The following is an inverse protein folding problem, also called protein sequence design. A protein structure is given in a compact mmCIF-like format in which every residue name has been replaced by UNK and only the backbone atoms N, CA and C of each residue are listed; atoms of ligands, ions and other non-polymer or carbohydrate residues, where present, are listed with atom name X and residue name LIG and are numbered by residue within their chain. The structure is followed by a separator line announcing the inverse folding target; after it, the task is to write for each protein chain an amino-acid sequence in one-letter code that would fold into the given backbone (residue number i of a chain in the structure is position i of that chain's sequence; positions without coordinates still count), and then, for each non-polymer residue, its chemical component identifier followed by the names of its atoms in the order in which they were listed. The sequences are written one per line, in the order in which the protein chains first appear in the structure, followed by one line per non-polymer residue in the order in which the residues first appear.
data_IF_613210241128
#
_entry.id   IF_613210241128
#
_cell.length_a   1.000
_cell.length_b   1.000
_cell.length_c   1.000
_cell.angle_alpha   90.00
_cell.angle_beta   90.00
_cell.angle_gamma   90.00
#
_symmetry.space_group_name_H-M   'P 1'
#
loop_
_entity.id
_entity.type
_entity.pdbx_description
1 polymer ?
#
# COMPACT_ATOMS: atom_id res chain seq x y z
N UNK A 1 -101.51 10.43 -23.44
CA UNK A 1 -100.48 9.95 -24.29
C UNK A 1 -99.47 9.76 -23.57
N UNK A 2 -98.94 7.78 -23.58
CA UNK A 2 -97.70 7.97 -23.59
C UNK A 2 -96.11 8.29 -23.47
N UNK A 3 -95.47 9.18 -23.02
CA UNK A 3 -94.04 9.00 -24.19
C UNK A 3 -92.88 8.37 -22.88
N UNK A 4 -92.72 7.31 -23.37
CA UNK A 4 -91.11 6.91 -22.19
C UNK A 4 -90.19 7.17 -23.48
N UNK A 5 -89.46 8.18 -22.52
CA UNK A 5 -88.30 8.30 -22.59
C UNK A 5 -86.82 7.36 -22.38
N UNK A 6 -86.29 6.25 -23.40
CA UNK A 6 -85.14 5.81 -22.88
C UNK A 6 -84.06 6.71 -22.57
N UNK A 7 -83.25 6.74 -21.09
CA UNK A 7 -82.44 6.64 -21.19
C UNK A 7 -81.45 5.67 -21.01
N UNK A 8 -80.16 5.96 -22.07
CA UNK A 8 -79.25 4.83 -22.25
C UNK A 8 -78.30 5.26 -20.90
N UNK A 9 -78.19 4.48 -20.36
CA UNK A 9 -76.97 4.30 -19.24
C UNK A 9 -75.52 3.66 -19.83
N UNK A 10 -74.45 4.43 -19.76
CA UNK A 10 -73.21 4.26 -20.32
C UNK A 10 -72.42 3.49 -19.16
N UNK A 11 -72.25 2.96 -19.02
CA UNK A 11 -71.56 1.70 -17.47
C UNK A 11 -69.98 1.76 -18.21
N UNK A 12 -69.15 2.58 -17.91
CA UNK A 12 -67.96 2.75 -17.81
C UNK A 12 -67.16 1.39 -16.84
N UNK A 13 -66.96 0.51 -17.46
CA UNK A 13 -65.72 -0.85 -16.43
C UNK A 13 -64.91 0.02 -16.39
N UNK A 14 -63.98 0.59 -14.88
CA UNK A 14 -62.53 0.74 -14.99
C UNK A 14 -62.17 -0.59 -14.59
N UNK A 15 -60.89 -1.26 -15.56
CA UNK A 15 -60.09 -1.68 -15.57
C UNK A 15 -58.52 -1.91 -14.31
N UNK A 16 -58.88 -1.91 -13.18
CA UNK A 16 -58.03 -1.94 -12.36
C UNK A 16 -56.78 -2.91 -12.60
N UNK A 17 -55.78 -2.86 -13.60
CA UNK A 17 -54.55 -3.10 -13.28
C UNK A 17 -54.16 -3.01 -12.34
N UNK A 18 -54.23 -4.37 -11.61
CA UNK A 18 -52.85 -5.04 -10.10
C UNK A 18 -51.76 -5.19 -10.67
N UNK A 19 -50.78 -4.01 -11.02
CA UNK A 19 -49.53 -4.58 -11.13
C UNK A 19 -48.82 -5.32 -9.50
N UNK A 20 -48.97 -6.86 -9.38
CA UNK A 20 -47.71 -7.76 -8.99
C UNK A 20 -46.29 -7.12 -8.68
N UNK A 21 -46.29 -6.41 -8.02
CA UNK A 21 -44.31 -6.22 -7.55
C UNK A 21 -43.57 -7.50 -6.94
N UNK A 22 -43.52 -8.53 -8.20
CA UNK A 22 -42.54 -9.64 -8.68
C UNK A 22 -41.29 -8.80 -7.98
N UNK A 23 -40.82 -8.68 -6.58
CA UNK A 23 -39.55 -8.52 -6.61
C UNK A 23 -38.73 -9.01 -7.06
N UNK A 24 -37.71 -8.39 -7.99
CA UNK A 24 -36.38 -9.45 -8.52
C UNK A 24 -35.34 -9.82 -6.83
N UNK A 25 -34.99 -11.10 -6.50
CA UNK A 25 -34.34 -11.26 -5.31
C UNK A 25 -33.42 -9.99 -5.46
N UNK A 26 -32.67 -9.48 -4.16
CA UNK A 26 -31.28 -8.74 -4.92
C UNK A 26 -30.07 -9.80 -5.08
N UNK A 27 -29.44 -9.44 -6.06
CA UNK A 27 -28.30 -10.02 -6.32
C UNK A 27 -27.80 -10.08 -4.77
N UNK A 28 -26.91 -11.21 -4.39
CA UNK A 28 -26.16 -11.26 -3.14
C UNK A 28 -25.31 -10.15 -3.99
N UNK A 29 -24.30 -10.12 -2.81
CA UNK A 29 -23.13 -8.94 -3.01
C UNK A 29 -22.12 -9.50 -3.75
N UNK A 30 -21.82 -9.08 -5.14
CA UNK A 30 -20.31 -10.09 -4.89
C UNK A 30 -19.26 -9.94 -4.49
N UNK A 31 -18.59 -11.29 -4.00
CA UNK A 31 -17.91 -11.87 -3.12
C UNK A 31 -16.44 -10.91 -3.61
N UNK A 32 -16.07 -9.93 -1.87
CA UNK A 32 -14.78 -9.05 -2.33
C UNK A 32 -13.60 -10.03 -2.96
N UNK A 33 -13.03 -9.78 -3.81
CA UNK A 33 -11.60 -10.37 -4.42
C UNK A 33 -10.93 -10.98 -3.54
N UNK A 34 -10.63 -10.35 -2.72
CA UNK A 34 -9.71 -10.75 -1.34
C UNK A 34 -10.60 -10.57 0.30
N UNK A 35 -10.78 -12.00 0.35
CA UNK A 35 -11.29 -12.47 1.66
C UNK A 35 -10.20 -12.56 2.37
N UNK A 36 -10.77 -12.74 3.99
CA UNK A 36 -9.68 -13.01 4.82
C UNK A 36 -8.92 -14.04 4.59
N UNK A 37 -9.01 -15.41 4.22
CA UNK A 37 -8.53 -16.48 3.99
C UNK A 37 -7.63 -16.34 2.63
N UNK A 38 -7.66 -15.13 1.37
CA UNK A 38 -7.16 -15.16 0.27
C UNK A 38 -5.94 -14.07 0.96
N UNK A 39 -6.20 -13.18 1.48
CA UNK A 39 -5.34 -12.20 2.46
C UNK A 39 -3.59 -12.95 3.13
N UNK A 40 -4.57 -14.30 4.16
CA UNK A 40 -3.50 -14.92 4.43
C UNK A 40 -2.65 -15.83 3.69
N UNK A 41 -3.21 -16.23 2.92
CA UNK A 41 -2.83 -17.33 1.68
C UNK A 41 -1.84 -16.67 0.53
N UNK A 42 -1.92 -15.42 0.72
CA UNK A 42 -1.25 -14.56 -0.51
C UNK A 42 0.51 -14.60 -0.02
N UNK A 43 1.21 -14.96 -1.08
CA UNK A 43 2.79 -15.18 -1.15
C UNK A 43 3.35 -14.27 -1.24
N UNK A 44 4.26 -13.73 -0.18
CA UNK A 44 5.34 -12.64 -0.32
C UNK A 44 6.27 -12.48 -1.49
N UNK A 45 6.20 -10.99 -2.12
CA UNK A 45 6.52 -11.14 -3.98
C UNK A 45 8.49 -11.72 -4.07
N UNK A 46 8.68 -11.78 -3.05
CA UNK A 46 10.28 -12.26 -3.00
C UNK A 46 10.52 -13.47 -3.49
N UNK A 47 9.19 -14.83 -2.77
CA UNK A 47 8.97 -15.84 -3.04
C UNK A 47 8.91 -16.36 -4.53
N UNK A 48 8.11 -15.26 -5.21
CA UNK A 48 7.26 -15.47 -6.76
C UNK A 48 8.76 -14.99 -8.03
N UNK A 49 10.12 -14.74 -7.67
CA UNK A 49 10.69 -13.94 -8.46
C UNK A 49 12.02 -14.67 -7.90
N UNK A 50 13.67 -14.23 -8.99
CA UNK A 50 14.73 -14.84 -8.55
C UNK A 50 15.57 -13.47 -8.36
N UNK A 51 16.52 -13.41 -7.97
CA UNK A 51 17.17 -11.76 -7.05
C UNK A 51 17.25 -11.10 -8.62
N UNK A 52 17.48 -10.01 -8.87
CA UNK A 52 18.04 -9.44 -10.27
C UNK A 52 19.52 -9.05 -9.49
N UNK A 53 20.36 -8.58 -10.57
CA UNK A 53 21.87 -8.21 -11.00
C UNK A 53 21.70 -6.73 -11.43
N UNK A 54 22.36 -5.68 -10.32
CA UNK A 54 22.55 -4.35 -10.86
C UNK A 54 23.45 -3.70 -11.22
N UNK A 55 24.02 -2.41 -11.68
CA UNK A 55 25.10 -2.10 -11.72
C UNK A 55 24.71 -0.28 -11.70
N UNK A 56 26.33 0.54 -11.60
CA UNK A 56 26.15 2.05 -10.71
C UNK A 56 25.85 3.20 -11.56
N UNK A 57 25.21 3.97 -11.04
CA UNK A 57 25.20 5.30 -11.02
C UNK A 57 25.20 6.44 -9.84
N UNK A 58 25.72 7.58 -10.26
CA UNK A 58 25.93 8.45 -8.84
C UNK A 58 25.02 9.57 -8.73
N UNK A 59 24.56 10.37 -6.87
CA UNK A 59 23.81 11.35 -7.24
C UNK A 59 24.39 11.68 -5.67
N UNK A 60 24.46 13.19 -5.45
CA UNK A 60 25.23 13.89 -4.52
C UNK A 60 24.16 14.61 -3.10
N UNK A 61 25.32 15.14 -2.57
CA UNK A 61 24.94 14.66 -1.13
C UNK A 61 24.78 16.83 -0.47
N UNK A 62 23.96 16.86 0.67
CA UNK A 62 24.22 17.86 1.96
C UNK A 62 24.41 17.46 3.28
N UNK A 63 24.59 18.23 4.20
CA UNK A 63 25.08 17.61 5.52
C UNK A 63 23.45 17.55 6.69
N UNK A 64 23.19 17.22 7.51
CA UNK A 64 22.26 17.11 8.38
C UNK A 64 23.19 15.88 9.62
N UNK A 65 22.47 16.46 11.37
CA UNK A 65 22.53 14.97 12.07
C UNK A 65 21.21 14.76 13.09
N UNK A 66 20.75 14.04 13.75
CA UNK A 66 19.78 13.61 14.78
C UNK A 66 19.95 12.46 15.39
N UNK A 67 19.60 12.53 16.69
CA UNK A 67 19.68 11.66 17.54
C UNK A 67 19.12 10.01 17.70
N UNK A 68 19.66 9.32 18.43
CA UNK A 68 19.29 7.82 18.40
C UNK A 68 18.45 7.30 19.62
N UNK A 69 17.60 5.87 19.25
CA UNK A 69 17.12 5.09 20.09
C UNK A 69 17.37 4.41 19.97
N UNK A 70 17.42 2.91 20.79
CA UNK A 70 17.85 1.47 21.33
C UNK A 70 17.00 0.84 19.65
N UNK A 71 18.31 0.30 18.74
CA UNK A 71 17.90 -0.47 17.94
C UNK A 71 17.05 -1.99 18.17
N UNK A 72 16.41 -2.28 16.88
CA UNK A 72 15.44 -3.57 17.24
C UNK A 72 15.89 -3.79 15.92
N UNK A 73 15.58 -5.52 15.83
CA UNK A 73 16.30 -5.67 14.71
C UNK A 73 14.91 -6.91 13.58
N UNK A 74 13.69 -6.54 14.25
CA UNK A 74 12.68 -7.43 13.75
C UNK A 74 11.63 -7.85 14.49
N UNK A 75 10.76 -7.07 15.40
CA UNK A 75 10.07 -7.23 16.68
C UNK A 75 8.76 -6.85 16.27
N UNK A 76 7.64 -7.32 16.54
CA UNK A 76 6.49 -7.21 16.32
C UNK A 76 6.13 -5.47 17.38
N UNK A 77 5.37 -4.68 16.57
CA UNK A 77 4.92 -3.29 17.08
C UNK A 77 4.31 -3.22 18.02
N UNK A 78 4.21 -3.13 19.20
CA UNK A 78 3.40 -2.98 20.54
C UNK A 78 3.22 -1.35 20.71
N UNK A 79 3.64 -0.40 19.78
CA UNK A 79 3.86 0.95 20.61
C UNK A 79 2.52 1.41 20.43
N UNK A 80 1.27 0.92 19.46
CA UNK A 80 -0.04 1.28 19.16
C UNK A 80 0.76 2.69 18.02
N UNK A 81 -0.62 3.97 18.14
CA UNK A 81 -0.19 5.18 17.52
C UNK A 81 -0.31 5.35 16.12
N UNK A 82 -0.51 6.23 15.12
CA UNK A 82 -0.94 6.49 14.08
C UNK A 82 -0.04 5.71 13.10
N UNK A 83 0.59 5.01 12.96
CA UNK A 83 1.69 4.32 12.71
C UNK A 83 0.58 2.55 11.98
N UNK A 84 -0.27 2.32 13.11
CA UNK A 84 -1.41 1.00 12.98
C UNK A 84 -2.59 1.72 12.36
N UNK A 85 -2.43 2.90 11.84
CA UNK A 85 -3.72 3.25 10.96
C UNK A 85 -2.89 3.19 9.76
N UNK A 86 -2.17 4.11 9.50
CA UNK A 86 -1.36 4.56 8.05
C UNK A 86 -0.55 2.91 7.30
N UNK A 87 -0.11 2.14 8.16
CA UNK A 87 0.87 1.34 7.79
C UNK A 87 0.00 -0.03 7.65
N UNK A 88 0.24 0.02 5.98
CA UNK A 88 -0.92 -1.48 5.98
C UNK A 88 0.05 -2.51 4.84
N UNK A 89 -0.64 -3.76 5.04
CA UNK A 89 -0.32 -5.12 3.97
C UNK A 89 -1.05 -4.47 2.44
N UNK A 90 -0.36 -5.15 1.44
CA UNK A 90 -0.60 -4.65 0.01
C UNK A 90 -1.04 -5.89 -0.42
N UNK A 91 -1.92 -5.92 -1.45
CA UNK A 91 -2.22 -7.39 -2.09
C UNK A 91 -3.01 -7.24 -3.32
N UNK A 92 -2.36 -7.92 -3.79
CA UNK A 92 -2.32 -7.84 -5.90
C UNK A 92 -1.84 -9.05 -6.71
N UNK A 93 -2.79 -8.91 -8.01
CA UNK A 93 -2.47 -10.15 -8.55
C UNK A 93 -1.38 -10.12 -9.30
N UNK A 94 0.11 -11.08 -9.03
CA UNK A 94 1.20 -10.69 -10.34
C UNK A 94 1.40 -12.06 -11.59
N UNK A 95 1.03 -12.06 -12.42
CA UNK A 95 1.29 -12.75 -13.10
C UNK A 95 0.21 -14.08 -12.64
N UNK A 96 -1.08 -13.28 -12.34
CA UNK A 96 -2.34 -14.28 -12.06
C UNK A 96 -2.27 -14.74 -10.52
N UNK A 97 -1.03 -14.48 -10.03
CA UNK A 97 -1.29 -15.45 -8.45
C UNK A 97 -1.25 -13.95 -7.76
N UNK A 98 -1.80 -14.41 -6.66
CA UNK A 98 -2.10 -13.65 -5.27
C UNK A 98 -0.67 -13.31 -4.46
N UNK A 99 -0.11 -12.19 -4.66
CA UNK A 99 1.32 -11.81 -3.89
C UNK A 99 1.02 -10.55 -2.86
N UNK A 100 1.88 -10.35 -1.81
CA UNK A 100 1.88 -9.57 -1.28
C UNK A 100 2.99 -8.52 -0.90
N UNK A 101 2.79 -7.32 -0.85
CA UNK A 101 3.68 -6.02 0.06
C UNK A 101 3.12 -5.58 1.28
N UNK A 102 3.74 -4.88 1.71
CA UNK A 102 3.34 -3.28 2.42
C UNK A 102 3.28 -2.26 1.94
N UNK A 103 2.48 -1.54 2.63
CA UNK A 103 2.84 0.18 2.16
C UNK A 103 2.37 0.93 3.31
N UNK A 104 2.22 2.55 3.44
CA UNK A 104 2.21 3.61 3.91
C UNK A 104 1.03 4.44 3.29
N UNK A 105 -0.28 4.89 4.16
CA UNK A 105 -0.72 6.32 3.54
C UNK A 105 -0.25 7.18 4.04
N UNK A 106 0.45 8.32 3.37
CA UNK A 106 0.74 9.85 3.08
C UNK A 106 0.01 10.97 2.77
N UNK A 107 0.74 12.01 3.76
CA UNK A 107 -0.39 13.39 3.33
C UNK A 107 -0.31 13.80 2.08
N UNK A 108 -1.09 13.91 1.28
CA UNK A 108 -1.08 14.34 -0.48
C UNK A 108 -2.10 15.50 -0.47
N UNK A 109 -2.13 16.18 -1.41
CA UNK A 109 -3.34 16.77 -1.91
C UNK A 109 -4.84 15.79 -2.15
N UNK A 110 -4.86 15.27 -2.60
CA UNK A 110 -5.91 14.45 -3.44
C UNK A 110 -6.31 13.27 -1.98
N UNK A 111 -5.42 13.02 -1.10
CA UNK A 111 -5.59 12.57 0.37
C UNK A 111 -5.52 10.88 0.33
N UNK A 112 -5.34 10.27 -0.52
CA UNK A 112 -5.81 9.15 -1.50
C UNK A 112 -4.52 8.59 -2.02
N UNK A 113 -3.08 9.02 -1.51
CA UNK A 113 -2.08 8.22 -2.12
C UNK A 113 -0.96 7.00 -1.04
N UNK A 114 -0.79 5.80 -1.06
CA UNK A 114 -0.17 5.22 -1.01
C UNK A 114 1.29 4.87 -1.76
N UNK A 115 2.32 5.25 -0.55
CA UNK A 115 3.44 4.86 -0.83
C UNK A 115 4.10 3.22 -0.71
N UNK A 116 4.79 2.53 -1.81
CA UNK A 116 5.74 1.40 -1.39
C UNK A 116 6.83 1.20 -2.52
N UNK A 117 6.92 -0.03 -2.50
CA UNK A 117 8.41 -0.60 -3.95
C UNK A 117 7.48 -0.13 -5.00
N UNK A 118 8.53 -0.09 -5.75
CA UNK A 118 8.32 -0.25 -7.28
C UNK A 118 7.95 -1.56 -7.79
N UNK A 119 8.45 -2.92 -7.41
CA UNK A 119 8.12 -4.07 -7.05
C UNK A 119 7.00 -4.53 -6.80
N UNK A 120 6.18 -3.81 -6.30
CA UNK A 120 5.23 -3.65 -5.69
C UNK A 120 3.92 -3.61 -6.42
N UNK A 121 4.30 -2.58 -7.17
CA UNK A 121 2.89 -2.02 -8.28
C UNK A 121 3.66 -2.75 -9.53
N UNK A 122 4.91 -2.76 -9.78
CA UNK A 122 5.17 -3.41 -11.26
C UNK A 122 6.29 -4.41 -11.45
N UNK A 123 6.16 -5.33 -11.69
CA UNK A 123 7.79 -6.11 -11.96
C UNK A 123 7.60 -7.00 -12.97
N UNK A 124 8.95 -7.41 -13.68
CA UNK A 124 9.08 -8.29 -15.02
C UNK A 124 8.39 -7.76 -15.81
N UNK A 125 8.18 -6.37 -16.33
CA UNK A 125 7.59 -5.87 -17.13
C UNK A 125 5.96 -5.70 -17.06
N UNK A 126 5.38 -6.38 -16.19
CA UNK A 126 3.74 -6.57 -15.84
C UNK A 126 3.13 -5.73 -14.41
N UNK A 127 2.64 -4.63 -15.17
CA UNK A 127 1.38 -3.85 -14.05
C UNK A 127 0.76 -4.82 -13.33
N UNK A 128 0.67 -4.82 -11.76
CA UNK A 128 -0.10 -5.74 -10.64
C UNK A 128 -1.58 -5.03 -10.93
N UNK A 129 -2.43 -6.07 -11.21
CA UNK A 129 -4.24 -6.48 -10.97
C UNK A 129 -4.32 -6.59 -9.43
N UNK A 130 -5.69 -6.24 -9.90
CA UNK A 130 -6.25 -6.72 -8.15
C UNK A 130 -5.28 -5.74 -6.88
N UNK A 131 -5.14 -4.93 -7.40
CA UNK A 131 -4.20 -4.04 -6.59
C UNK A 131 -4.86 -3.77 -5.21
N UNK A 132 -5.14 -3.91 -3.99
CA UNK A 132 -5.88 -3.58 -2.68
C UNK A 132 -4.42 -3.05 -1.63
N UNK A 133 -4.94 -2.09 -1.08
CA UNK A 133 -4.36 -1.50 -0.06
C UNK A 133 -4.91 -1.91 1.33
N UNK A 134 -4.62 -2.36 2.35
CA UNK A 134 -5.23 -2.77 3.80
C UNK A 134 -4.32 -2.12 4.94
N UNK A 135 -5.17 -0.86 5.29
CA UNK A 135 -4.17 -0.05 6.48
C UNK A 135 -4.66 -0.49 7.41
N UNK A 136 -3.90 -0.85 8.50
CA UNK A 136 -3.85 -1.30 9.68
C UNK A 136 -4.56 -2.92 9.60
N UNK A 137 -4.07 -3.92 8.75
CA UNK A 137 -4.13 -5.03 8.46
C UNK A 137 -3.68 -5.95 9.57
N UNK A 138 -4.61 -7.38 10.04
CA UNK A 138 -4.64 -7.76 11.24
C UNK A 138 -5.02 -9.18 10.88
N UNK A 139 -3.99 -10.00 10.48
CA UNK A 139 -4.28 -11.47 10.23
C UNK A 139 -5.90 -11.75 9.61
N UNK A 140 -5.96 -11.05 8.30
CA UNK A 140 -7.33 -10.78 7.40
C UNK A 140 -8.20 -9.95 8.06
N UNK A 141 -8.05 -9.54 8.90
CA UNK A 141 -8.59 -8.05 9.44
C UNK A 141 -8.74 -7.00 8.33
N UNK A 142 -9.72 -6.24 8.13
CA UNK A 142 -9.31 -5.13 7.35
C UNK A 142 -10.32 -4.15 8.09
N UNK A 143 -9.46 -3.25 9.55
CA UNK A 143 -10.20 -2.48 10.07
C UNK A 143 -10.58 -1.46 9.32
N UNK A 144 -10.00 -0.94 8.35
CA UNK A 144 -10.05 0.62 8.02
C UNK A 144 -10.14 0.41 6.52
N UNK A 145 -11.53 -1.17 6.16
CA UNK A 145 -11.58 -1.83 4.57
C UNK A 145 -10.55 -1.67 3.81
N UNK A 146 -10.77 -2.31 2.38
CA UNK A 146 -9.93 -2.35 1.37
C UNK A 146 -9.82 -1.53 0.27
N UNK A 147 -8.92 -0.65 0.29
CA UNK A 147 -8.98 0.42 -0.53
C UNK A 147 -8.19 0.01 -1.89
N UNK A 148 -8.65 -0.22 -2.83
CA UNK A 148 -8.60 -0.49 -4.12
C UNK A 148 -7.96 0.44 -4.96
N UNK A 149 -6.40 0.42 -5.78
CA UNK A 149 -5.79 0.91 -6.71
C UNK A 149 -6.92 1.69 -7.84
N UNK A 150 -7.05 3.09 -7.56
CA UNK A 150 -7.32 3.80 -8.92
C UNK A 150 -6.18 3.70 -10.27
N UNK A 151 -4.88 4.02 -9.50
CA UNK A 151 -3.77 3.91 -10.53
C UNK A 151 -2.51 3.28 -9.14
N UNK A 152 -1.67 3.07 -10.02
CA UNK A 152 -0.12 2.35 -9.72
C UNK A 152 0.80 3.30 -10.54
N UNK A 153 1.77 3.68 -9.97
CA UNK A 153 2.78 4.24 -10.42
C UNK A 153 3.99 4.07 -10.01
N UNK A 154 5.65 4.39 -11.08
CA UNK A 154 6.63 3.88 -10.40
C UNK A 154 7.44 5.18 -11.03
N UNK A 155 8.77 4.88 -10.70
CA UNK A 155 9.59 5.88 -11.31
C UNK A 155 10.28 5.00 -12.87
N UNK A 156 10.23 6.14 -13.13
CA UNK A 156 10.76 5.94 -15.02
C UNK A 156 11.57 4.87 -14.97
N UNK A 157 12.79 5.36 -14.07
CA UNK A 157 14.17 4.12 -13.79
C UNK A 157 13.82 2.64 -13.51
N UNK A 158 12.77 2.13 -12.76
CA UNK A 158 12.07 1.37 -12.23
C UNK A 158 11.41 0.84 -13.67
N UNK A 159 10.68 1.35 -13.57
CA UNK A 159 9.22 1.42 -15.16
C UNK A 159 10.75 0.46 -16.19
N UNK A 160 11.22 0.83 -16.62
CA UNK A 160 11.97 1.16 -17.87
C UNK A 160 12.97 -0.53 -17.91
N UNK A 161 13.55 -0.36 -16.16
CA UNK A 161 14.79 -1.41 -16.26
C UNK A 161 14.50 -2.32 -15.05
N UNK A 162 13.58 -1.35 -14.17
CA UNK A 162 13.72 -2.39 -12.47
C UNK A 162 15.05 -2.34 -11.76
N UNK A 163 15.53 -0.86 -11.93
CA UNK A 163 17.00 -0.14 -11.35
C UNK A 163 16.63 -0.12 -9.54
N UNK A 164 17.21 -0.95 -8.98
CA UNK A 164 16.89 -1.05 -7.47
C UNK A 164 16.98 0.44 -6.79
N UNK A 165 17.61 1.31 -7.19
CA UNK A 165 18.06 2.71 -6.96
C UNK A 165 16.87 3.46 -6.75
N UNK A 166 15.70 3.20 -7.61
CA UNK A 166 14.61 3.86 -7.99
C UNK A 166 13.12 2.66 -7.53
N UNK A 167 13.46 1.90 -7.01
CA UNK A 167 12.70 0.62 -6.33
C UNK A 167 11.24 1.47 -5.68
N UNK A 168 10.51 2.39 -5.89
CA UNK A 168 9.65 3.06 -5.74
C UNK A 168 8.50 3.42 -6.48
N UNK A 169 7.62 2.66 -6.00
CA UNK A 169 5.78 2.54 -6.12
C UNK A 169 4.95 3.64 -5.49
N UNK A 170 4.02 3.95 -5.85
CA UNK A 170 2.49 4.82 -5.42
C UNK A 170 1.58 4.26 -6.07
N UNK A 171 0.37 3.84 -5.25
CA UNK A 171 -0.48 4.10 -5.87
C UNK A 171 -1.99 4.97 -5.12
N UNK A 172 -2.46 5.61 -6.02
CA UNK A 172 -3.71 6.35 -5.99
C UNK A 172 -4.87 5.76 -5.73
N UNK A 173 -5.56 5.15 -4.72
CA UNK A 173 -6.79 4.20 -4.00
C UNK A 173 -7.96 5.43 -4.61
N UNK A 174 -9.23 4.29 -4.69
CA UNK A 174 -10.20 4.83 -5.02
C UNK A 174 -11.06 5.42 -3.68
N UNK A 175 -11.98 6.10 -3.50
CA UNK A 175 -12.65 6.42 -2.03
C UNK A 175 -13.02 5.12 -1.71
N UNK A 176 -13.24 5.01 -0.51
CA UNK A 176 -14.05 3.79 0.16
C UNK A 176 -15.82 4.19 1.04
N UNK A 177 -16.70 4.09 0.41
CA UNK A 177 -17.97 4.64 1.02
C UNK A 177 -17.97 5.68 0.94
N UNK A 178 -17.26 6.99 0.07
CA UNK A 178 -17.62 7.83 -0.05
C UNK A 178 -16.53 8.66 0.62
N UNK A 179 -15.71 8.23 1.42
CA UNK A 179 -13.94 9.03 2.23
C UNK A 179 -13.01 8.57 1.04
N UNK A 180 -12.28 9.58 1.29
CA UNK A 180 -10.43 9.53 1.11
C UNK A 180 -10.09 8.68 2.26
N UNK A 181 -9.42 8.20 1.76
CA UNK A 181 -7.53 7.30 2.41
C UNK A 181 -7.65 8.38 3.66
N UNK A 182 -6.97 9.21 3.05
CA UNK A 182 -6.24 9.77 4.94
C UNK A 182 -7.24 10.73 5.47
N UNK A 183 -8.79 10.65 5.30
CA UNK A 183 -10.06 10.88 6.33
C UNK A 183 -10.19 10.14 6.74
N UNK A 184 -9.51 8.66 6.51
CA UNK A 184 -10.15 7.46 7.21
C UNK A 184 -9.40 7.26 8.51
N UNK A 185 -7.87 6.95 7.81
CA UNK A 185 -6.81 6.36 8.72
C UNK A 185 -5.75 7.36 9.07
N UNK A 186 -6.05 8.70 8.65
CA UNK A 186 -4.61 9.76 8.68
C UNK A 186 -3.44 9.52 7.74
N UNK A 187 -2.74 10.70 7.62
CA UNK A 187 -1.67 10.17 7.22
C UNK A 187 -0.04 10.29 7.81
N UNK A 188 1.11 9.96 7.40
CA UNK A 188 2.60 9.84 7.55
C UNK A 188 2.41 11.02 7.15
N UNK A 189 3.59 12.37 7.51
CA UNK A 189 4.45 12.88 6.57
C UNK A 189 5.38 12.20 5.47
N UNK A 190 5.77 12.67 4.41
CA UNK A 190 6.65 12.12 3.45
C UNK A 190 7.77 13.45 3.50
N UNK A 191 9.27 12.66 3.21
CA UNK A 191 10.04 13.84 2.89
C UNK A 191 10.80 13.29 1.37
N UNK A 192 12.13 13.99 0.79
CA UNK A 192 12.60 13.87 -0.16
C UNK A 192 13.99 14.58 0.08
N UNK A 193 14.83 14.30 -0.09
CA UNK A 193 16.34 15.13 -0.58
C UNK A 193 16.65 15.36 0.73
N UNK A 194 16.65 14.16 1.72
CA UNK A 194 16.96 13.96 3.15
C UNK A 194 18.34 13.66 3.32
N UNK A 195 19.16 13.95 4.23
CA UNK A 195 20.34 13.38 4.24
C UNK A 195 20.70 12.05 5.10
N UNK A 196 21.21 11.20 4.15
CA UNK A 196 21.82 9.46 4.70
C UNK A 196 22.40 9.39 5.93
N UNK A 197 22.57 8.29 5.84
CA UNK A 197 22.77 7.54 7.24
C UNK A 197 22.42 8.07 9.00
N UNK A 198 20.74 7.94 8.58
CA UNK A 198 20.60 9.01 9.40
C UNK A 198 19.52 7.54 10.28
N UNK A 199 19.13 7.88 11.75
CA UNK A 199 18.35 6.66 12.39
C UNK A 199 16.99 6.80 12.11
N UNK A 200 16.31 5.22 11.84
CA UNK A 200 15.35 5.25 11.08
C UNK A 200 14.30 4.24 11.57
N UNK A 201 13.26 4.58 11.60
CA UNK A 201 12.31 2.93 12.22
C UNK A 201 11.86 2.79 10.65
N UNK A 202 12.04 1.31 10.46
CA UNK A 202 11.08 0.79 9.28
C UNK A 202 9.97 -0.14 9.41
N UNK A 203 8.92 -0.51 9.18
CA UNK A 203 7.91 -1.01 9.23
C UNK A 203 7.61 -2.03 7.92
N UNK A 204 6.68 -3.19 8.78
CA UNK A 204 6.11 -3.91 7.13
C UNK A 204 5.54 -5.22 7.78
N UNK A 205 5.09 -5.74 6.81
CA UNK A 205 4.56 -7.88 7.09
C UNK A 205 4.76 -8.88 6.05
N UNK A 206 6.35 -9.12 6.81
CA UNK A 206 6.90 -9.81 6.56
C UNK A 206 6.40 -11.07 6.93
N UNK A 207 5.90 -11.88 5.64
CA UNK A 207 5.19 -13.02 5.13
C UNK A 207 5.93 -14.74 4.67
N UNK A 208 7.17 -14.43 4.69
CA UNK A 208 8.07 -15.48 5.14
C UNK A 208 9.06 -15.91 6.26
N UNK A 209 9.20 -17.49 6.58
CA UNK A 209 9.95 -17.64 7.60
C UNK A 209 10.90 -16.82 8.31
N UNK A 210 10.81 -16.68 9.78
CA UNK A 210 9.95 -17.14 10.71
C UNK A 210 8.69 -16.12 10.76
N UNK A 211 8.02 -15.27 10.20
CA UNK A 211 7.18 -14.90 9.96
C UNK A 211 6.10 -15.39 9.28
N UNK A 212 4.72 -14.64 9.47
CA UNK A 212 3.16 -15.27 8.74
C UNK A 212 2.61 -14.42 8.18
N UNK A 213 3.31 -13.03 8.10
CA UNK A 213 2.25 -12.25 7.29
C UNK A 213 1.47 -10.87 7.99
N UNK A 214 1.08 -11.77 9.28
CA UNK A 214 -0.23 -11.53 10.41
C UNK A 214 0.23 -10.07 10.79
N UNK A 215 1.50 -9.71 11.80
CA UNK A 215 1.60 -8.51 12.22
C UNK A 215 1.76 -7.25 11.64
N UNK A 216 2.10 -6.09 12.18
CA UNK A 216 2.97 -5.51 11.85
C UNK A 216 4.41 -5.52 12.44
N UNK A 217 5.19 -5.60 11.72
CA UNK A 217 6.91 -5.88 12.16
C UNK A 217 7.42 -4.44 12.40
N UNK A 218 8.58 -4.02 12.84
CA UNK A 218 9.28 -3.22 12.54
C UNK A 218 10.99 -3.89 13.03
N UNK A 219 11.77 -2.74 12.73
CA UNK A 219 13.03 -2.55 12.71
C UNK A 219 13.28 -1.33 13.17
N UNK A 220 15.01 -1.25 13.71
CA UNK A 220 15.47 0.32 14.00
C UNK A 220 16.49 0.65 14.34
N UNK A 221 17.33 1.56 13.98
CA UNK A 221 18.02 1.82 13.84
C UNK A 221 19.35 2.55 13.34
N UNK A 222 21.03 2.86 13.52
CA UNK A 222 20.72 3.93 12.10
C UNK A 222 21.60 3.09 10.89
N UNK A 223 21.40 3.97 9.86
CA UNK A 223 21.32 3.54 8.95
C UNK A 223 23.18 3.90 8.19
N UNK A 224 22.80 3.26 7.15
CA UNK A 224 23.97 3.18 6.39
C UNK A 224 23.91 3.82 4.57
N UNK A 225 24.47 4.04 3.92
CA UNK A 225 24.46 3.61 2.49
C UNK A 225 25.44 2.77 1.93
N UNK A 226 24.62 1.85 1.25
CA UNK A 226 25.26 0.87 0.32
C UNK A 226 26.13 0.88 -0.50
N UNK A 227 27.38 0.61 -0.36
CA UNK A 227 28.76 0.70 -0.90
C UNK A 227 29.04 -0.64 -1.82
N UNK A 228 27.71 -1.53 -2.06
CA UNK A 228 27.84 -2.91 -2.52
C UNK A 228 27.31 -2.24 -4.19
N UNK A 229 26.27 -2.48 -4.38
CA UNK A 229 25.60 -2.57 -5.79
C UNK A 229 24.68 -1.57 -5.98
N UNK A 230 24.18 -0.94 -5.30
CA UNK A 230 22.91 0.45 -4.99
C UNK A 230 23.74 1.67 -4.26
N UNK A 231 23.63 2.84 -3.93
CA UNK A 231 23.54 3.84 -3.10
C UNK A 231 22.13 3.88 -1.95
N UNK A 232 21.89 3.03 -1.59
CA UNK A 232 20.51 3.03 -0.51
C UNK A 232 20.70 3.04 0.77
N UNK A 233 19.64 3.32 1.50
CA UNK A 233 19.97 3.07 2.79
C UNK A 233 20.14 1.64 3.11
N UNK A 234 20.84 1.17 4.18
CA UNK A 234 20.76 -0.04 4.54
C UNK A 234 20.46 -0.08 6.16
N UNK A 235 19.83 -1.31 6.63
CA UNK A 235 19.80 -1.56 8.42
C UNK A 235 19.67 -2.75 8.40
N UNK A 236 20.44 -3.04 9.78
CA UNK A 236 20.38 -4.04 10.25
C UNK A 236 18.51 -4.66 10.83
N UNK A 237 18.31 -5.30 9.68
CA UNK A 237 16.78 -6.19 9.89
C UNK A 237 16.66 -7.40 9.26
N UNK A 238 15.96 -7.71 10.27
CA UNK A 238 15.88 -9.59 9.72
C UNK A 238 14.06 -9.49 9.36
N UNK A 239 13.13 -8.54 8.66
CA UNK A 239 12.29 -8.73 8.16
C UNK A 239 11.94 -9.56 6.59
N UNK A 240 11.26 -10.30 6.15
CA UNK A 240 11.53 -11.31 5.10
C UNK A 240 10.78 -10.45 4.10
N UNK A 241 10.34 -11.41 2.86
CA UNK A 241 9.57 -10.89 1.79
C UNK A 241 7.85 -10.68 2.43
N UNK A 242 7.05 -10.02 2.06
CA UNK A 242 6.24 -9.19 2.12
C UNK A 242 6.47 -8.00 3.38
N UNK A 243 7.20 -7.92 3.95
CA UNK A 243 7.61 -6.27 4.39
C UNK A 243 8.09 -5.19 2.99
N UNK A 244 8.02 -5.91 1.85
CA UNK A 244 8.81 -4.77 0.87
C UNK A 244 7.53 -3.66 0.62
N UNK A 245 8.04 -2.72 0.40
CA UNK A 245 7.52 -1.46 0.33
C UNK A 245 6.41 -0.81 1.49
N UNK A 246 7.31 -1.39 2.53
CA UNK A 246 6.95 -1.20 4.06
C UNK A 246 7.32 0.09 4.51
N UNK A 247 7.01 1.20 5.42
CA UNK A 247 7.58 2.85 5.35
C UNK A 247 9.14 2.84 5.89
N UNK A 248 9.87 3.56 5.79
CA UNK A 248 10.99 4.14 6.60
C UNK A 248 10.56 5.39 6.74
N UNK A 249 10.65 5.37 8.43
CA UNK A 249 10.31 7.10 8.69
C UNK A 249 11.36 7.38 9.50
N UNK A 250 11.99 8.99 9.00
CA UNK A 250 12.99 9.31 9.89
C UNK A 250 12.16 10.60 11.36
N UNK A 251 12.67 10.94 12.35
CA UNK A 251 12.39 11.39 13.30
C UNK A 251 11.06 10.62 13.91
N UNK A 252 10.91 9.19 13.88
CA UNK A 252 9.63 8.51 14.39
C UNK A 252 9.34 8.37 15.72
N UNK A 253 8.25 9.22 15.93
CA UNK A 253 8.03 9.17 17.88
C UNK A 253 6.83 7.97 18.21
N UNK A 254 7.65 7.04 18.81
CA UNK A 254 7.09 6.12 19.61
C UNK A 254 5.87 5.64 20.07
N UNK A 255 5.78 6.96 20.83
CA UNK A 255 4.62 7.41 21.82
C UNK A 255 3.17 7.41 20.88
N UNK A 256 3.39 8.86 19.40
CA UNK A 256 2.55 9.03 18.51
C UNK A 256 2.20 8.23 17.31
N UNK A 257 3.28 6.90 17.02
CA UNK A 257 3.68 6.73 16.20
C UNK A 257 3.65 7.18 14.96
N UNK A 258 3.76 8.58 14.95
CA UNK A 258 4.07 9.13 14.02
C UNK A 258 5.81 9.86 13.09
N UNK A 259 6.16 9.35 12.26
CA UNK A 259 7.22 9.99 11.23
C UNK A 259 7.03 10.65 10.36
N UNK A 260 8.19 11.31 9.65
CA UNK A 260 8.22 11.30 7.86
C UNK A 260 9.20 10.26 7.08
N UNK A 261 8.06 9.80 6.40
CA UNK A 261 8.12 8.48 5.38
C UNK A 261 9.71 9.39 4.77
N UNK A 262 10.77 8.80 4.17
CA UNK A 262 11.59 8.93 3.27
C UNK A 262 12.34 7.93 3.00
N UNK A 263 11.53 6.32 3.22
CA UNK A 263 12.77 5.30 1.68
C UNK A 263 11.12 3.86 1.98
N UNK A 264 11.31 3.38 1.76
CA UNK A 264 10.93 1.66 1.62
C UNK A 264 11.59 0.61 2.18
N UNK A 265 10.75 -0.33 2.58
CA UNK A 265 11.52 -1.79 2.66
C UNK A 265 11.65 -2.25 1.18
N UNK A 266 12.66 -2.48 0.08
CA UNK A 266 12.93 -2.50 -1.29
C UNK A 266 13.54 -4.19 -1.36
N UNK A 267 14.98 -4.67 -0.51
CA UNK A 267 15.63 -5.97 -0.56
C UNK A 267 16.41 -5.83 0.07
N UNK A 268 16.70 -7.41 -0.03
CA UNK A 268 18.30 -7.89 0.93
C UNK A 268 18.94 -8.96 -0.02
N UNK A 269 19.92 -8.70 0.30
CA UNK A 269 21.03 -9.69 -0.63
C UNK A 269 21.14 -11.00 0.36
N UNK A 270 21.44 -11.67 -0.99
CA UNK A 270 21.41 -13.50 -0.16
C UNK A 270 22.69 -13.92 0.35
N UNK A 271 23.69 -12.53 0.25
CA UNK A 271 24.96 -13.45 0.51
C UNK A 271 25.42 -12.09 1.91
N UNK A 272 24.37 -11.36 2.24
CA UNK A 272 24.57 -10.57 3.45
C UNK A 272 23.26 -10.46 4.27
N UNK A 273 22.97 -11.90 4.74
CA UNK A 273 21.60 -11.49 5.62
C UNK A 273 21.44 -10.47 6.73
N UNK A 274 20.33 -10.62 7.11
CA UNK A 274 20.19 -9.76 8.04
C UNK A 274 20.19 -7.65 7.74
N UNK A 275 20.02 -7.80 6.88
CA UNK A 275 19.97 -6.32 6.34
C UNK A 275 19.03 -6.08 5.33
N UNK A 276 18.22 -4.87 5.48
CA UNK A 276 16.95 -4.80 4.98
C UNK A 276 17.44 -3.39 4.21
N UNK A 277 17.28 -3.20 2.51
CA UNK A 277 17.90 -2.28 1.87
C UNK A 277 16.67 -0.98 1.12
N UNK A 278 16.57 0.16 1.59
CA UNK A 278 15.58 0.97 1.17
C UNK A 278 16.00 2.18 0.43
N UNK A 279 15.26 2.41 -1.11
CA UNK A 279 15.72 3.13 -1.88
C UNK A 279 16.14 4.78 -1.33
N UNK A 280 16.82 5.39 -1.74
CA UNK A 280 16.67 6.62 -1.53
C UNK A 280 15.94 7.76 -1.91
N UNK A 281 14.83 8.15 -1.31
CA UNK A 281 13.81 9.17 -1.84
C UNK A 281 14.69 10.88 -2.18
N UNK A 282 14.92 10.67 -3.54
CA UNK A 282 15.53 12.02 -4.47
C UNK A 282 14.10 12.50 -5.15
N UNK A 283 15.33 13.34 -5.85
CA UNK A 283 14.30 14.03 -6.46
C UNK A 283 13.12 13.11 -7.81
N UNK A 284 13.45 11.98 -7.87
CA UNK A 284 12.89 11.02 -9.02
C UNK A 284 12.00 10.52 -8.43
N UNK A 285 11.98 10.43 -7.13
CA UNK A 285 10.57 9.55 -6.18
C UNK A 285 9.82 11.13 -5.66
N UNK A 286 10.26 12.46 -5.43
CA UNK A 286 9.75 13.45 -5.72
C UNK A 286 8.88 13.81 -6.22
N UNK A 287 9.23 13.50 -7.53
CA UNK A 287 8.79 14.06 -9.02
C UNK A 287 7.15 12.59 -9.32
N UNK A 288 7.55 11.70 -8.56
CA UNK A 288 6.49 10.43 -8.59
C UNK A 288 5.66 10.54 -7.55
N UNK A 289 6.03 11.42 -6.57
CA UNK A 289 4.72 11.57 -5.63
C UNK A 289 3.91 13.12 -6.09
N UNK A 290 4.56 13.89 -6.68
CA UNK A 290 3.77 15.14 -7.03
C UNK A 290 2.87 14.67 -8.27
N UNK A 291 3.60 13.72 -9.36
CA UNK A 291 2.22 13.17 -10.24
C UNK A 291 1.00 12.31 -9.40
N UNK A 292 2.02 11.52 -8.50
CA UNK A 292 0.28 10.89 -7.64
C UNK A 292 -0.65 11.47 -7.15
N UNK A 293 -0.18 12.66 -6.19
CA UNK A 293 -0.94 13.71 -5.20
C UNK A 293 -1.85 14.43 -6.01
N UNK A 294 -1.42 14.36 -7.77
CA UNK A 294 -2.10 15.49 -8.49
C UNK A 294 -3.29 15.05 -9.40
N UNK A 295 -3.35 13.25 -9.36
CA UNK A 295 -3.95 12.31 -10.16
C UNK A 295 -5.62 12.50 -8.89
#
# INVERSE_FOLDING_TARGET
MKHTTIRAAVVTAVLSLAFALVGVPAQAAPKPFWTPDAMRAAVPMDKLVKAPRVSRKEVAKGPSAIIQSLPNGGGAWTGGGKVTQTAGRVFFLFNGQKASCSGDAVTSANGSVVVTAGHCVKYQGTWHTEWVFVPGYNNGNAPYGQWAAKSTLTTPQWEASEDMNYDVGMAVVNPLNGQRLTDVVGAQGIAFNQPKNQSMYTFGYPAASPYDGTKLIYCSGSTFTDFLLTKDHGMNCNMTGGSSGGPWFLSFNESTGTGVQASVNSFGYNFLPGYMFGPYFGTDAQNLYNRAQAA
#
